data_IF_136405826846
#
_entry.id   IF_136405826846
#
_cell.length_a   1.000
_cell.length_b   1.000
_cell.length_c   1.000
_cell.angle_alpha   90.00
_cell.angle_beta   90.00
_cell.angle_gamma   90.00
#
_symmetry.space_group_name_H-M   'P 1'
#
loop_
_entity.id
_entity.type
_entity.pdbx_description
1 polymer ?
#
# COMPACT_ATOMS: atom_id res chain seq x y z
N UNK A 1 -0.27 -16.47 5.36
CA UNK A 1 0.84 -17.40 4.87
C UNK A 1 2.15 -16.15 5.90
N UNK A 2 2.39 -17.03 6.58
CA UNK A 2 3.51 -15.83 7.23
C UNK A 2 4.35 -15.39 6.17
N UNK A 3 4.99 -14.26 6.46
CA UNK A 3 5.62 -13.52 5.49
C UNK A 3 5.24 -12.76 4.27
N UNK A 4 3.64 -12.76 4.03
CA UNK A 4 3.26 -12.58 3.15
C UNK A 4 2.06 -11.19 3.40
N UNK A 5 2.04 -10.29 2.22
CA UNK A 5 2.05 -9.01 2.40
C UNK A 5 1.22 -8.04 1.58
N UNK A 6 -0.19 -7.69 1.65
CA UNK A 6 -0.80 -6.77 0.62
C UNK A 6 -0.24 -5.23 0.33
N UNK A 7 0.10 -5.19 -0.87
CA UNK A 7 0.23 -3.21 -0.59
C UNK A 7 -0.67 -2.58 -1.56
N UNK A 8 -0.54 -1.30 -1.74
CA UNK A 8 -1.34 -0.61 -2.63
C UNK A 8 -2.85 -0.99 -3.11
N UNK A 9 -3.23 -0.94 -4.40
CA UNK A 9 -4.77 -0.17 -4.43
C UNK A 9 -5.58 -1.81 -4.36
N UNK A 10 -4.70 -3.16 -3.99
CA UNK A 10 -4.92 -4.43 -4.27
C UNK A 10 -5.65 -4.80 -2.65
N UNK A 11 -5.93 -3.74 -1.74
CA UNK A 11 -6.10 -3.44 -0.60
C UNK A 11 -7.40 -2.67 -0.29
N UNK A 12 -9.03 -2.57 0.32
CA UNK A 12 -9.45 -2.09 0.29
C UNK A 12 -8.98 -0.82 0.81
N UNK A 13 -8.68 0.13 0.17
CA UNK A 13 -8.31 1.48 0.29
C UNK A 13 -8.53 2.45 -0.86
N UNK A 14 -8.94 3.60 -0.94
CA UNK A 14 -8.91 4.12 -2.10
C UNK A 14 -9.16 5.61 -1.63
N UNK A 15 -8.61 5.67 -2.42
CA UNK A 15 -7.93 8.19 -2.33
C UNK A 15 -8.62 8.78 -2.91
N UNK A 16 -9.14 9.96 -2.80
CA UNK A 16 -9.94 10.69 -3.50
C UNK A 16 -8.99 11.22 -4.87
N UNK A 17 -9.57 11.67 -6.04
CA UNK A 17 -8.55 12.29 -7.04
C UNK A 17 -7.74 13.27 -6.98
N UNK A 18 -6.72 13.21 -6.94
CA UNK A 18 -5.37 14.03 -6.82
C UNK A 18 -3.91 13.48 -6.15
N UNK A 19 -4.00 11.99 -6.69
CA UNK A 19 -2.82 11.55 -6.42
C UNK A 19 -2.74 10.88 -4.70
N UNK A 20 -3.78 10.96 -4.03
CA UNK A 20 -3.56 10.15 -2.85
C UNK A 20 -3.61 8.56 -3.14
N UNK A 21 -4.10 7.56 -4.11
CA UNK A 21 -4.24 6.32 -4.45
C UNK A 21 -2.48 6.14 -5.02
N UNK A 22 -1.36 6.91 -5.35
CA UNK A 22 -0.26 7.06 -5.74
C UNK A 22 0.77 7.39 -4.13
N UNK A 23 0.18 8.04 -3.87
CA UNK A 23 0.86 8.37 -2.27
C UNK A 23 0.49 6.72 -1.12
N UNK A 24 -0.33 6.51 -1.31
CA UNK A 24 -0.74 5.36 -0.46
C UNK A 24 -0.40 3.97 -1.07
N UNK A 25 -0.55 3.66 -2.32
CA UNK A 25 0.92 2.78 -3.43
C UNK A 25 2.22 2.62 -2.75
N UNK A 26 2.65 4.19 -2.36
CA UNK A 26 4.26 4.02 -2.23
C UNK A 26 4.53 4.15 -0.81
N UNK A 27 3.42 4.52 0.28
CA UNK A 27 3.66 4.68 1.84
C UNK A 27 3.36 3.25 2.25
N UNK A 28 2.33 2.56 1.22
CA UNK A 28 1.95 0.59 2.10
C UNK A 28 3.24 -0.02 1.52
N UNK A 29 3.79 -0.07 0.43
CA UNK A 29 4.69 -0.23 -0.17
C UNK A 29 5.90 -0.24 0.76
N UNK A 30 6.28 1.06 1.35
CA UNK A 30 7.76 1.27 2.31
C UNK A 30 7.25 0.51 3.67
N UNK A 31 6.34 0.59 4.05
CA UNK A 31 5.99 -0.34 5.16
C UNK A 31 6.09 -1.96 4.95
N UNK A 32 5.41 -2.13 4.23
CA UNK A 32 6.12 -3.94 4.28
C UNK A 32 7.20 -3.83 3.69
N UNK A 33 8.16 -3.03 3.22
CA UNK A 33 9.78 -3.61 3.08
C UNK A 33 10.61 -3.27 4.31
N UNK A 34 9.67 -2.70 4.99
CA UNK A 34 10.33 -2.53 6.32
C UNK A 34 10.44 -3.87 7.48
N UNK A 35 9.02 -4.19 7.08
CA UNK A 35 8.48 -5.58 8.15
C UNK A 35 8.63 -7.05 7.32
N UNK A 36 9.31 -7.06 5.69
CA UNK A 36 9.33 -8.18 5.63
C UNK A 36 10.78 -8.87 5.89
#
# INVERSE_FOLDING_TARGET
QPGLFFVGEVVDVSGHLGGFNFQWAWASGFCAGQVA
#
